data_IF_864831101544
#
_entry.id   IF_864831101544
#
_cell.length_a   1.000
_cell.length_b   1.000
_cell.length_c   1.000
_cell.angle_alpha   90.00
_cell.angle_beta   90.00
_cell.angle_gamma   90.00
#
_symmetry.space_group_name_H-M   'P 1'
#
loop_
_entity.id
_entity.type
_entity.pdbx_description
1 polymer ?
#
# COMPACT_ATOMS: atom_id res chain seq x y z
N UNK A 1 -11.52 7.85 18.83
CA UNK A 1 -12.66 8.29 17.76
C UNK A 1 -12.70 6.74 17.34
N UNK A 2 -12.00 5.42 16.53
CA UNK A 2 -12.04 4.61 16.10
C UNK A 2 -10.99 3.19 17.39
N UNK A 3 -11.60 4.01 18.93
CA UNK A 3 -10.35 3.11 19.72
C UNK A 3 -11.62 1.29 19.84
N UNK A 4 -10.59 0.59 19.82
CA UNK A 4 -11.29 -0.55 19.58
C UNK A 4 -12.18 -1.36 18.32
N UNK A 5 -12.60 -0.20 17.35
CA UNK A 5 -12.68 -0.61 16.70
C UNK A 5 -12.23 -0.48 15.29
N UNK A 6 -11.89 -1.41 14.72
CA UNK A 6 -11.33 -1.58 13.07
C UNK A 6 -12.10 -1.75 11.88
N UNK A 7 -12.00 -0.72 10.84
CA UNK A 7 -12.15 -0.58 9.61
C UNK A 7 -12.05 -2.00 9.36
N UNK A 8 -13.13 -2.51 8.35
CA UNK A 8 -12.96 -4.02 7.58
C UNK A 8 -11.33 -3.40 6.48
N UNK A 9 -11.91 -2.02 5.97
CA UNK A 9 -10.93 -1.37 5.04
C UNK A 9 -8.97 -1.47 5.48
N UNK A 10 -9.68 -0.81 6.50
CA UNK A 10 -8.06 -1.38 7.22
C UNK A 10 -7.53 -2.38 7.48
N UNK A 11 -8.24 -3.18 7.81
CA UNK A 11 -7.82 -4.73 8.21
C UNK A 11 -7.38 -5.38 7.00
N UNK A 12 -8.30 -5.22 5.91
CA UNK A 12 -8.00 -5.59 4.60
C UNK A 12 -6.63 -5.18 3.91
N UNK A 13 -6.12 -3.73 4.46
CA UNK A 13 -4.92 -3.13 3.50
C UNK A 13 -4.30 -3.41 4.23
N UNK A 14 -3.96 -3.85 5.43
CA UNK A 14 -2.79 -3.88 6.07
C UNK A 14 -2.67 -5.23 6.04
N UNK A 15 -3.56 -6.52 5.71
CA UNK A 15 -2.87 -7.79 5.21
C UNK A 15 -2.19 -8.07 3.73
N UNK A 16 -2.95 -7.03 3.35
CA UNK A 16 -2.39 -6.84 1.78
C UNK A 16 -1.03 -6.36 1.81
N UNK A 17 -0.71 -5.03 2.37
CA UNK A 17 0.54 -4.70 3.06
C UNK A 17 1.46 -6.00 3.44
N UNK A 18 0.97 -6.66 4.45
CA UNK A 18 1.76 -7.81 4.86
C UNK A 18 2.74 -8.74 3.31
N UNK A 19 1.57 -9.34 2.82
CA UNK A 19 1.93 -10.12 1.50
C UNK A 19 2.53 -8.90 0.64
N UNK A 20 2.34 -7.58 0.50
CA UNK A 20 3.23 -7.36 -0.30
C UNK A 20 4.53 -6.94 0.12
N UNK A 21 4.95 -6.79 1.59
CA UNK A 21 6.46 -7.66 2.13
C UNK A 21 6.72 -8.28 1.57
N UNK A 22 6.34 -9.54 1.34
CA UNK A 22 6.55 -11.16 1.42
C UNK A 22 6.93 -10.95 -0.46
N UNK A 23 6.17 -10.31 -0.78
CA UNK A 23 6.24 -10.84 -2.41
C UNK A 23 7.55 -9.90 -2.71
N UNK A 24 7.58 -8.60 -2.19
CA UNK A 24 9.05 -7.97 -2.60
C UNK A 24 10.14 -8.78 -1.80
N UNK A 25 10.37 -8.86 -0.75
CA UNK A 25 11.12 -9.95 -0.14
C UNK A 25 11.95 -10.90 -1.34
N UNK A 26 10.79 -12.12 -1.13
CA UNK A 26 10.81 -13.33 -2.12
C UNK A 26 11.71 -12.08 -4.15
N UNK A 27 11.14 -10.97 -4.36
CA UNK A 27 11.74 -10.87 -5.18
C UNK A 27 13.17 -10.16 -5.42
N UNK A 28 13.19 -9.71 -4.39
CA UNK A 28 15.02 -9.51 -3.79
C UNK A 28 16.13 -10.28 -4.24
N UNK A 29 15.07 -12.14 -3.33
CA UNK A 29 15.98 -12.82 -2.98
C UNK A 29 16.13 -13.49 -4.22
N UNK A 30 14.93 -13.84 -4.93
CA UNK A 30 14.76 -14.45 -6.31
C UNK A 30 15.20 -14.63 -7.59
N UNK A 31 14.71 -12.92 -7.64
CA UNK A 31 14.34 -12.23 -8.51
C UNK A 31 15.48 -11.85 -9.63
N UNK A 32 15.45 -10.99 -10.64
CA UNK A 32 16.59 -10.11 -11.14
C UNK A 32 16.77 -8.87 -10.32
N UNK A 33 17.99 -8.81 -10.18
CA UNK A 33 18.46 -7.71 -9.57
C UNK A 33 18.80 -6.62 -10.18
N UNK A 34 18.44 -6.63 -11.41
CA UNK A 34 18.08 -5.34 -12.38
C UNK A 34 17.21 -4.54 -11.80
N UNK A 35 16.48 -5.33 -11.31
CA UNK A 35 15.02 -5.16 -11.39
C UNK A 35 14.71 -4.51 -10.01
N UNK A 36 15.68 -4.13 -9.38
CA UNK A 36 15.39 -3.82 -7.83
C UNK A 36 15.12 -2.73 -7.43
N UNK A 37 15.30 -1.35 -7.98
CA UNK A 37 14.29 -0.48 -7.90
C UNK A 37 12.78 -0.16 -8.29
N UNK A 38 12.42 -1.09 -9.11
CA UNK A 38 11.19 -1.76 -9.15
C UNK A 38 10.03 -2.26 -8.13
N UNK A 39 11.22 -3.29 -7.70
CA UNK A 39 10.82 -4.35 -6.50
C UNK A 39 10.72 -2.76 -5.31
N UNK A 40 11.72 -2.15 -4.77
CA UNK A 40 11.19 -1.07 -3.95
C UNK A 40 10.53 -0.09 -4.39
N UNK A 41 9.89 0.05 -5.47
CA UNK A 41 8.72 1.35 -6.11
C UNK A 41 7.16 0.29 -5.70
N UNK A 42 7.25 -0.67 -5.38
CA UNK A 42 6.28 -2.01 -5.68
C UNK A 42 5.56 -2.00 -3.44
N UNK A 43 7.01 -1.98 -3.16
CA UNK A 43 6.99 -1.76 -1.42
C UNK A 43 6.48 -0.58 -0.96
N UNK A 44 6.90 0.53 -1.39
CA UNK A 44 7.05 1.53 -1.03
C UNK A 44 5.18 2.12 -1.20
N UNK A 45 4.84 1.77 -2.77
CA UNK A 45 3.56 1.98 -2.99
C UNK A 45 2.60 0.95 -2.66
N UNK A 46 3.12 0.23 -2.36
CA UNK A 46 2.10 -0.74 -1.80
C UNK A 46 2.00 -0.64 -0.09
N UNK A 47 2.92 -0.32 0.33
CA UNK A 47 2.12 -0.51 2.05
C UNK A 47 2.01 1.19 2.19
N UNK A 48 2.25 2.27 1.54
CA UNK A 48 1.35 3.24 1.33
C UNK A 48 0.08 3.47 1.35
N UNK A 49 -0.51 2.64 0.65
CA UNK A 49 -2.19 1.92 1.12
C UNK A 49 -2.67 1.94 2.26
N UNK A 50 -2.41 1.14 2.79
CA UNK A 50 -2.70 0.76 4.33
C UNK A 50 -2.27 1.82 5.40
N UNK A 51 -0.91 2.60 5.17
CA UNK A 51 -0.59 3.83 5.67
C UNK A 51 -1.37 5.36 6.24
N UNK A 52 -1.83 5.16 4.46
CA UNK A 52 -2.56 6.37 4.61
C UNK A 52 -4.57 6.16 4.66
N UNK A 53 -4.75 4.41 4.60
CA UNK A 53 -6.15 4.41 5.16
C UNK A 53 -6.28 4.40 6.84
N UNK A 54 -4.53 3.96 7.43
CA UNK A 54 -5.02 4.37 8.88
C UNK A 54 -4.90 5.59 9.83
N UNK A 55 -4.41 6.46 8.06
CA UNK A 55 -4.45 8.18 8.86
C UNK A 55 -5.50 8.86 8.34
N UNK A 56 -6.73 7.92 7.58
CA UNK A 56 -7.92 8.37 7.27
C UNK A 56 -8.51 8.28 8.68
N UNK A 57 -8.42 7.54 9.57
CA UNK A 57 -9.22 6.78 10.56
C UNK A 57 -8.83 7.88 11.81
N UNK A 58 -7.85 8.98 12.01
CA UNK A 58 -7.91 9.91 13.00
C UNK A 58 -7.86 11.32 11.67
N UNK A 59 -8.81 11.26 10.95
CA UNK A 59 -8.69 12.80 10.01
C UNK A 59 -8.87 13.82 10.79
N UNK A 60 -8.49 14.61 10.51
CA UNK A 60 -9.33 15.96 11.47
C UNK A 60 -10.74 16.44 11.18
N UNK A 61 -10.80 16.30 9.76
CA UNK A 61 -12.08 17.08 8.76
C UNK A 61 -12.91 15.90 7.84
N UNK A 62 -14.03 16.30 7.83
CA UNK A 62 -14.05 15.24 6.47
C UNK A 62 -13.24 15.56 4.90
N UNK A 63 -12.74 16.55 4.88
CA UNK A 63 -11.87 17.08 4.03
C UNK A 63 -11.00 16.59 3.70
N UNK A 64 -9.91 16.13 5.24
CA UNK A 64 -8.80 15.49 5.36
C UNK A 64 -9.15 13.80 5.24
N UNK A 65 -10.25 13.23 5.55
CA UNK A 65 -10.34 12.07 5.61
C UNK A 65 -10.46 11.87 3.95
N UNK A 66 -10.99 12.35 3.05
CA UNK A 66 -11.41 12.00 1.83
C UNK A 66 -9.83 12.33 0.88
N UNK A 67 -9.03 12.99 1.40
CA UNK A 67 -7.54 13.03 0.68
C UNK A 67 -6.45 12.32 1.62
N UNK A 68 -6.82 11.57 2.72
CA UNK A 68 -6.48 10.47 2.72
C UNK A 68 -7.09 9.13 1.89
N UNK A 69 -8.14 9.12 2.11
CA UNK A 69 -8.02 8.08 1.00
C UNK A 69 -7.86 8.08 -0.57
N UNK A 70 -8.08 9.32 -0.79
CA UNK A 70 -7.70 9.53 -2.23
C UNK A 70 -5.94 9.41 -2.54
N UNK A 71 -5.44 9.54 -1.60
CA UNK A 71 -3.65 9.33 -1.45
C UNK A 71 -3.92 7.79 -1.34
N UNK A 72 -4.44 6.70 -1.09
CA UNK A 72 -4.35 6.15 -0.66
C UNK A 72 -4.91 5.29 -2.62
N UNK A 73 -5.63 5.57 -2.79
CA UNK A 73 -6.26 4.95 -4.11
C UNK A 73 -5.07 5.33 -5.36
N UNK A 74 -4.64 6.59 -5.07
CA UNK A 74 -3.49 6.70 -5.95
C UNK A 74 -2.68 6.07 -6.11
N UNK A 75 -2.08 5.35 -4.59
CA UNK A 75 -0.75 4.44 -4.50
C UNK A 75 -1.48 3.07 -4.88
N UNK A 76 -2.69 3.01 -4.73
CA UNK A 76 -2.82 1.20 -4.89
C UNK A 76 -2.78 1.32 -6.65
N UNK A 77 -3.53 2.67 -7.77
CA UNK A 77 -3.35 2.94 -9.24
C UNK A 77 -1.82 2.29 -9.73
N UNK A 78 -0.78 3.20 -8.66
CA UNK A 78 0.26 2.96 -8.46
C UNK A 78 1.31 1.63 -8.71
N UNK A 79 1.04 0.44 -7.48
CA UNK A 79 1.04 -0.32 -6.94
C UNK A 79 0.76 -1.28 -8.28
N UNK A 80 -0.54 -1.14 -9.08
CA UNK A 80 -0.80 -1.81 -10.39
C UNK A 80 -0.02 -1.91 -11.54
N UNK A 81 0.19 -0.26 -11.30
CA UNK A 81 1.11 -0.05 -12.56
C UNK A 81 2.58 -0.75 -12.61
N UNK A 82 3.21 -0.84 -11.15
CA UNK A 82 4.42 -1.96 -11.12
C UNK A 82 4.30 -3.26 -11.39
N UNK A 83 3.10 -3.50 -10.93
CA UNK A 83 3.11 -5.03 -10.63
C UNK A 83 2.85 -5.19 -12.42
N UNK A 84 2.01 -4.60 -13.16
CA UNK A 84 1.83 -4.71 -14.54
C UNK A 84 3.46 -4.70 -15.35
N UNK A 85 4.21 -3.50 -14.91
CA UNK A 85 5.17 -3.55 -15.26
C UNK A 85 6.23 -5.15 -14.81
N UNK A 86 6.27 -5.51 -14.04
CA UNK A 86 7.13 -6.38 -14.02
C UNK A 86 6.31 -8.20 -14.77
N UNK A 87 5.00 -7.75 -15.11
CA UNK A 87 4.62 -9.21 -15.94
C UNK A 87 5.22 -9.25 -17.21
N UNK A 88 5.24 -8.00 -17.54
CA UNK A 88 5.95 -7.98 -18.87
C UNK A 88 7.56 -8.94 -19.28
#
# INVERSE_FOLDING_TARGET
>A
MYEGIQSPLSVKSEAYAGRIVKMVQHLHENGNKHFASVYNQVLRSGTSISANIGESLFAQSPADFITKLHIALKEASETRRWLNVLKE
#
